data_IF_398170878459
#
_entry.id   IF_398170878459
#
_cell.length_a   1.000
_cell.length_b   1.000
_cell.length_c   1.000
_cell.angle_alpha   90.00
_cell.angle_beta   90.00
_cell.angle_gamma   90.00
#
_symmetry.space_group_name_H-M   'P 1'
#
loop_
_entity.id
_entity.type
_entity.pdbx_description
1 polymer ?
#
# COMPACT_ATOMS: atom_id res chain seq x y z
N UNK A 1 1.68 24.51 1.62
CA UNK A 1 2.27 23.16 1.94
C UNK A 1 0.77 22.33 2.24
N UNK A 2 0.51 21.50 1.51
CA UNK A 2 -0.67 20.52 1.04
C UNK A 2 -0.58 19.41 2.70
N UNK A 3 -2.34 19.35 2.91
CA UNK A 3 -2.34 19.12 4.05
C UNK A 3 -3.40 17.49 3.49
N UNK A 4 -3.14 16.79 4.39
CA UNK A 4 -4.16 16.08 4.86
C UNK A 4 -5.56 15.70 5.22
N UNK A 5 -6.38 15.53 4.20
CA UNK A 5 -7.67 16.11 4.64
C UNK A 5 -8.71 15.30 5.03
N UNK A 6 -8.26 14.06 4.30
CA UNK A 6 -8.94 12.38 4.56
C UNK A 6 -7.72 11.25 4.38
N UNK A 7 -8.08 10.00 4.91
CA UNK A 7 -8.00 8.74 4.40
C UNK A 7 -8.96 7.82 4.62
N UNK A 8 -8.81 6.68 3.49
CA UNK A 8 -10.14 5.82 3.41
C UNK A 8 -9.31 4.66 3.07
N UNK A 9 -10.04 3.40 3.79
CA UNK A 9 -9.49 1.94 3.67
C UNK A 9 -10.64 1.38 3.17
N UNK A 10 -10.14 0.81 1.75
CA UNK A 10 -11.39 -0.31 1.10
C UNK A 10 -10.49 -2.19 1.14
N UNK A 11 -11.10 -2.64 1.52
CA UNK A 11 -10.92 -4.26 1.49
C UNK A 11 -11.57 -4.95 0.28
N UNK A 12 -10.85 -5.03 -0.92
CA UNK A 12 -11.24 -5.77 -1.48
C UNK A 12 -10.72 -7.43 -2.00
N UNK A 13 -10.84 -8.13 -3.07
CA UNK A 13 -10.84 -9.73 -3.63
C UNK A 13 -10.57 -9.81 -5.12
N UNK A 14 -9.61 -10.53 -5.35
CA UNK A 14 -9.58 -10.39 -6.66
C UNK A 14 -9.18 -11.97 -6.63
N UNK A 15 -9.87 -12.67 -7.41
CA UNK A 15 -9.83 -14.23 -7.88
C UNK A 15 -8.44 -13.84 -9.06
N UNK A 16 -8.11 -15.59 -8.98
CA UNK A 16 -6.37 -15.77 -9.55
C UNK A 16 -7.24 -16.27 -10.59
N UNK A 17 -6.44 -16.55 -11.75
CA UNK A 17 -6.33 -17.59 -12.87
C UNK A 17 -5.99 -18.77 -12.55
N UNK A 18 -5.76 -19.34 -11.17
CA UNK A 18 -5.34 -20.69 -10.46
C UNK A 18 -4.74 -20.72 -9.41
N UNK A 19 -4.39 -21.35 -8.71
CA UNK A 19 -4.04 -21.41 -7.36
C UNK A 19 -2.61 -21.45 -7.24
N UNK A 20 -2.01 -20.26 -6.97
CA UNK A 20 -0.72 -20.02 -6.72
C UNK A 20 -0.36 -20.65 -5.66
N UNK A 21 0.89 -21.73 -5.43
CA UNK A 21 1.69 -22.53 -4.74
C UNK A 21 2.88 -22.23 -4.24
N UNK A 22 2.90 -22.04 -2.74
CA UNK A 22 4.82 -22.11 -2.57
C UNK A 22 4.85 -22.07 -1.26
N UNK A 23 6.30 -23.57 -1.04
CA UNK A 23 6.68 -24.40 -0.54
C UNK A 23 5.76 -25.48 -0.28
N UNK A 24 5.70 -26.31 0.77
CA UNK A 24 4.77 -27.69 0.82
C UNK A 24 3.60 -27.81 1.38
N UNK A 25 2.86 -26.38 1.88
CA UNK A 25 1.92 -26.23 2.69
C UNK A 25 1.36 -25.29 2.60
N UNK A 26 1.60 -24.19 1.47
CA UNK A 26 1.10 -22.67 1.45
C UNK A 26 0.06 -22.64 -0.21
N UNK A 27 -0.98 -22.42 -0.28
CA UNK A 27 -1.41 -21.71 -1.47
C UNK A 27 -2.02 -20.43 -1.39
N UNK A 28 -2.71 -20.08 -2.60
CA UNK A 28 -3.69 -18.90 -2.71
C UNK A 28 -4.51 -19.00 -4.07
N UNK A 29 -5.64 -18.69 -3.87
CA UNK A 29 -6.45 -18.64 -5.17
C UNK A 29 -6.91 -17.47 -5.08
N UNK A 30 -6.93 -16.45 -3.83
CA UNK A 30 -7.61 -14.98 -3.93
C UNK A 30 -6.55 -14.31 -3.24
N UNK A 31 -6.50 -13.16 -4.09
CA UNK A 31 -5.49 -12.26 -3.83
C UNK A 31 -6.56 -10.71 -2.79
N UNK A 32 -6.45 -11.09 -1.41
CA UNK A 32 -7.02 -10.63 -0.94
C UNK A 32 -6.05 -8.97 -0.53
N UNK A 33 -6.61 -7.99 -0.60
CA UNK A 33 -5.80 -6.89 -0.30
C UNK A 33 -6.74 -5.47 0.47
N UNK A 34 -6.14 -4.63 0.94
CA UNK A 34 -6.54 -3.69 1.57
C UNK A 34 -6.60 -2.09 0.75
N UNK A 35 -7.72 -1.60 -0.13
CA UNK A 35 -6.81 -0.50 -0.97
C UNK A 35 -6.40 0.91 0.12
N UNK A 36 -6.32 1.71 0.13
CA UNK A 36 -5.54 2.94 1.12
C UNK A 36 -5.79 4.04 0.40
N UNK A 37 -6.53 5.24 0.53
CA UNK A 37 -6.60 6.03 -0.30
C UNK A 37 -6.66 7.39 0.49
N UNK A 38 -5.65 8.21 -0.18
CA UNK A 38 -5.83 9.60 0.77
C UNK A 38 -5.72 10.85 -0.15
N UNK A 39 -6.08 11.72 0.67
CA UNK A 39 -7.44 13.14 0.11
C UNK A 39 -6.04 14.07 0.66
N UNK A 40 -5.80 14.97 -0.49
CA UNK A 40 -5.29 16.40 0.09
C UNK A 40 -6.16 17.61 0.62
N UNK A 41 -6.12 18.65 0.91
CA UNK A 41 -6.69 19.48 1.06
C UNK A 41 -7.24 20.36 -0.18
N UNK A 42 -6.35 20.55 -1.35
CA UNK A 42 -6.23 20.83 -2.85
C UNK A 42 -7.45 19.81 -3.63
N UNK A 43 -7.85 18.30 -2.95
CA UNK A 43 -8.62 17.87 -3.51
C UNK A 43 -7.74 16.67 -4.26
N UNK A 44 -6.36 16.66 -4.85
CA UNK A 44 -5.91 15.60 -4.95
C UNK A 44 -5.55 14.49 -4.64
N UNK A 45 -5.90 13.16 -5.12
CA UNK A 45 -5.86 11.54 -4.26
C UNK A 45 -4.68 10.88 -4.72
N UNK A 46 -4.61 10.09 -3.77
CA UNK A 46 -3.31 9.48 -4.18
C UNK A 46 -3.83 7.96 -3.36
N UNK A 47 -3.34 6.86 -4.11
CA UNK A 47 -3.73 5.68 -3.52
C UNK A 47 -2.77 4.92 -3.76
N UNK A 48 -2.39 3.63 -2.91
CA UNK A 48 -1.81 2.22 -2.76
C UNK A 48 -2.66 1.37 -1.97
N UNK A 49 -2.27 -0.11 -2.15
CA UNK A 49 -2.03 -1.21 -1.47
C UNK A 49 -1.81 -2.09 -0.50
N UNK A 50 -1.96 -2.74 0.38
CA UNK A 50 -1.70 -2.72 1.46
C UNK A 50 -1.99 -4.95 1.48
N UNK A 51 -1.12 -5.58 0.87
CA UNK A 51 -1.34 -6.39 0.66
C UNK A 51 -1.20 -7.51 2.33
N UNK A 52 -1.98 -7.96 3.03
CA UNK A 52 -1.96 -8.61 4.28
C UNK A 52 -1.27 -9.82 3.94
N UNK A 53 -0.45 -10.24 4.92
CA UNK A 53 0.15 -11.25 4.76
C UNK A 53 0.71 -11.88 6.60
N UNK A 54 -0.70 -12.43 7.10
CA UNK A 54 -0.80 -12.71 8.44
C UNK A 54 0.70 -13.46 8.38
N UNK A 55 0.94 -14.61 7.96
CA UNK A 55 2.42 -15.56 8.40
C UNK A 55 3.34 -15.12 8.06
N UNK A 56 3.65 -13.77 7.32
CA UNK A 56 4.92 -13.26 6.96
C UNK A 56 5.23 -12.04 7.97
N UNK A 57 4.29 -11.27 7.87
CA UNK A 57 3.97 -9.56 8.33
C UNK A 57 3.49 -9.38 9.77
N UNK A 58 2.38 -11.00 10.17
CA UNK A 58 1.53 -10.54 11.20
C UNK A 58 -0.09 -9.07 10.96
N UNK A 59 -0.23 -9.24 9.40
CA UNK A 59 -1.30 -8.12 9.53
C UNK A 59 -1.52 -8.82 8.38
N UNK A 60 -2.97 -8.81 9.17
CA UNK A 60 -4.54 -8.93 8.63
C UNK A 60 -4.95 -7.75 7.64
N UNK A 61 -6.10 -8.01 6.80
CA UNK A 61 -6.85 -7.00 6.22
C UNK A 61 -7.83 -6.34 7.44
N UNK A 62 -7.93 -6.70 8.43
CA UNK A 62 -8.76 -6.20 9.62
C UNK A 62 -7.90 -5.67 10.55
N UNK A 63 -6.86 -6.40 10.73
CA UNK A 63 -5.93 -5.53 11.73
C UNK A 63 -5.31 -4.28 10.90
N UNK A 64 -5.22 -4.38 9.42
CA UNK A 64 -4.77 -3.46 8.99
C UNK A 64 -5.92 -1.73 8.65
N UNK A 65 -7.21 -2.22 8.51
CA UNK A 65 -7.48 -1.33 8.55
C UNK A 65 -8.37 -0.31 9.94
N UNK A 66 -7.84 -1.51 10.76
CA UNK A 66 -8.28 -1.36 12.41
C UNK A 66 -6.99 -0.33 12.70
N UNK A 67 -5.85 -0.37 12.82
CA UNK A 67 -4.67 0.31 13.02
C UNK A 67 -4.69 1.82 11.90
N UNK A 68 -5.29 1.81 10.94
CA UNK A 68 -5.33 3.06 9.98
C UNK A 68 -6.56 3.68 10.79
N UNK A 69 -8.10 3.51 11.10
CA UNK A 69 -8.67 4.29 11.28
C UNK A 69 -8.46 4.59 13.23
N UNK A 70 -7.71 3.43 13.55
CA UNK A 70 -7.73 4.00 15.17
C UNK A 70 -6.88 4.90 15.58
N UNK A 71 -5.15 4.38 15.21
CA UNK A 71 -4.26 5.21 15.42
C UNK A 71 -3.69 6.29 14.09
N UNK A 72 -3.66 5.67 12.99
CA UNK A 72 -3.08 6.59 12.46
C UNK A 72 -3.72 7.54 11.28
N UNK A 73 -4.97 7.31 11.30
CA UNK A 73 -5.59 8.46 10.87
C UNK A 73 -5.92 9.60 11.97
N UNK A 74 -6.08 9.60 13.47
CA UNK A 74 -6.07 10.84 14.29
C UNK A 74 -4.87 11.33 14.05
N UNK A 75 -3.36 11.05 13.60
CA UNK A 75 -2.31 11.60 13.57
C UNK A 75 -1.96 12.11 12.70
N UNK A 76 -2.52 11.87 11.15
CA UNK A 76 -2.19 12.36 9.92
C UNK A 76 -3.60 13.34 9.82
N UNK A 77 -4.50 13.28 9.92
CA UNK A 77 -5.55 14.16 9.10
C UNK A 77 -5.50 15.57 9.84
N UNK A 78 -5.43 16.94 8.93
CA UNK A 78 -5.17 17.95 9.06
C UNK A 78 -3.62 18.17 9.48
N UNK A 79 -2.55 17.32 9.33
CA UNK A 79 -1.27 17.81 9.47
C UNK A 79 -0.70 17.79 7.94
N UNK A 80 0.64 18.51 7.73
CA UNK A 80 1.08 18.46 6.55
C UNK A 80 1.32 17.04 5.96
N UNK A 81 1.38 16.75 4.94
CA UNK A 81 1.40 15.21 4.42
C UNK A 81 3.13 14.97 3.85
N UNK A 82 4.32 16.23 3.86
CA UNK A 82 5.29 15.38 4.19
C UNK A 82 5.72 15.15 5.16
N UNK A 83 5.08 15.45 6.58
CA UNK A 83 5.28 14.46 8.28
C UNK A 83 4.63 13.46 8.04
N UNK A 84 4.05 13.09 7.64
CA UNK A 84 3.54 11.82 7.16
C UNK A 84 4.27 10.81 8.06
N UNK A 85 5.06 10.19 7.44
CA UNK A 85 5.97 8.96 7.75
C UNK A 85 6.96 9.54 9.38
N UNK A 86 7.08 10.90 9.71
CA UNK A 86 7.52 10.51 10.85
C UNK A 86 6.44 10.58 12.09
N UNK A 87 5.27 11.33 11.78
CA UNK A 87 4.07 10.76 12.78
C UNK A 87 3.85 9.58 12.89
N UNK A 88 4.02 8.47 11.78
CA UNK A 88 3.67 7.26 11.50
C UNK A 88 4.53 6.67 12.73
N UNK A 89 5.50 6.89 12.83
CA UNK A 89 6.70 6.37 13.09
C UNK A 89 6.60 6.06 14.98
N UNK A 90 5.48 6.91 15.68
CA UNK A 90 4.66 6.89 17.30
C UNK A 90 4.56 5.70 17.18
N UNK A 91 3.93 5.05 16.61
CA UNK A 91 2.94 3.61 16.27
C UNK A 91 3.88 2.58 16.28
N UNK A 92 3.95 1.58 16.76
CA UNK A 92 5.20 0.49 16.75
C UNK A 92 4.33 -0.45 15.18
N UNK A 93 5.06 -1.34 15.05
CA UNK A 93 5.23 -2.16 14.33
C UNK A 93 3.97 -2.00 12.90
N UNK A 94 3.48 -2.60 12.15
CA UNK A 94 2.13 -2.51 10.79
C UNK A 94 2.65 -1.82 9.83
N UNK A 95 3.75 -1.86 9.58
CA UNK A 95 4.55 -1.58 8.65
C UNK A 95 3.97 -1.66 6.84
N UNK A 96 2.64 -2.97 6.65
CA UNK A 96 2.18 -2.85 5.96
C UNK A 96 1.14 -1.37 5.43
N UNK A 97 0.38 -1.70 6.58
CA UNK A 97 -0.26 -0.66 7.10
C UNK A 97 0.52 1.42 6.21
N UNK A 98 0.87 1.45 6.90
CA UNK A 98 2.51 2.56 7.03
C UNK A 98 3.11 2.71 5.45
N UNK A 99 3.17 1.26 5.37
CA UNK A 99 3.75 1.88 3.90
C UNK A 99 2.70 2.04 2.83
N UNK A 100 1.45 1.62 2.76
CA UNK A 100 0.33 2.08 1.89
C UNK A 100 -0.21 3.24 2.28
N UNK A 101 -0.20 3.87 3.36
CA UNK A 101 -0.51 5.31 3.89
C UNK A 101 0.95 6.31 3.05
N UNK A 102 2.05 5.85 3.13
CA UNK A 102 3.34 6.55 2.65
C UNK A 102 3.37 6.86 1.11
N UNK A 103 2.98 5.21 0.53
CA UNK A 103 3.08 5.40 -1.04
C UNK A 103 2.09 6.11 -1.73
N UNK A 104 0.39 6.29 -0.60
CA UNK A 104 -1.09 6.84 -1.53
C UNK A 104 -0.38 8.49 -1.15
N UNK A 105 0.43 8.94 0.19
CA UNK A 105 0.99 9.89 0.33
C UNK A 105 1.70 10.69 -1.16
N UNK A 106 2.64 10.24 -1.14
CA UNK A 106 3.57 10.54 -2.47
C UNK A 106 2.40 10.56 -3.68
N UNK A 107 1.66 9.23 -3.80
CA UNK A 107 1.15 9.46 -5.08
C UNK A 107 0.17 10.98 -5.01
N UNK A 108 -0.47 10.95 -4.15
CA UNK A 108 -1.23 12.11 -4.04
C UNK A 108 -0.37 13.77 -3.76
N UNK A 109 0.11 13.92 -3.40
CA UNK A 109 1.52 14.80 -3.68
C UNK A 109 1.78 15.19 -4.49
N UNK A 110 2.31 13.98 -5.95
CA UNK A 110 2.91 13.92 -6.82
C UNK A 110 1.61 14.95 -7.82
N UNK A 111 0.41 14.10 -7.82
CA UNK A 111 -0.70 14.52 -8.37
C UNK A 111 -0.76 16.38 -7.59
N UNK A 112 -0.77 16.85 -6.52
CA UNK A 112 -0.90 17.77 -6.31
C UNK A 112 0.03 19.03 -6.90
N UNK A 113 1.31 18.41 -7.69
CA UNK A 113 2.42 19.11 -7.77
C UNK A 113 2.52 18.95 -9.30
N UNK A 114 1.50 18.83 -10.13
CA UNK A 114 1.35 18.47 -11.34
C UNK A 114 2.50 17.56 -11.85
N UNK A 115 3.04 16.35 -11.43
CA UNK A 115 4.47 15.55 -11.77
C UNK A 115 3.49 14.19 -11.55
N UNK A 116 4.46 12.96 -12.12
CA UNK A 116 4.31 11.90 -11.88
C UNK A 116 4.74 11.59 -10.37
N UNK A 117 4.10 10.41 -10.32
CA UNK A 117 5.02 9.34 -9.02
C UNK A 117 6.56 9.45 -9.19
N UNK A 118 7.20 9.16 -10.41
CA UNK A 118 8.33 8.46 -10.88
C UNK A 118 8.87 9.73 -10.71
N UNK A 119 8.41 11.06 -11.35
CA UNK A 119 9.60 12.55 -11.56
C UNK A 119 9.54 12.47 -9.76
N UNK A 120 8.76 12.50 -9.33
CA UNK A 120 8.49 13.47 -7.66
C UNK A 120 9.36 12.60 -7.29
N UNK A 121 9.84 11.02 -7.01
CA UNK A 121 10.76 10.10 -6.70
C UNK A 121 12.36 10.29 -7.06
N UNK A 122 12.28 11.28 -8.23
CA UNK A 122 13.68 11.27 -8.92
C UNK A 122 14.34 10.38 -9.85
N UNK A 123 13.08 9.46 -10.26
CA UNK A 123 13.23 8.54 -11.13
C UNK A 123 14.47 9.03 -12.50
N UNK A 124 15.54 8.12 -13.06
CA UNK A 124 16.14 8.56 -13.55
C UNK A 124 16.75 7.61 -14.89
N UNK A 125 15.29 6.39 -14.37
CA UNK A 125 15.26 4.93 -15.35
C UNK A 125 14.09 4.91 -16.18
N UNK A 126 13.97 4.71 -17.51
CA UNK A 126 12.42 4.70 -18.23
C UNK A 126 12.55 3.08 -18.06
N UNK A 127 13.46 2.29 -17.59
CA UNK A 127 12.90 0.80 -17.03
C UNK A 127 13.59 -0.22 -16.08
N UNK A 128 13.45 -0.97 -15.32
CA UNK A 128 13.88 -1.70 -13.96
C UNK A 128 13.67 -2.98 -14.57
N UNK A 129 15.01 -3.36 -14.43
CA UNK A 129 15.02 -4.81 -14.41
C UNK A 129 14.22 -5.42 -13.58
N UNK A 130 13.39 -6.53 -13.87
CA UNK A 130 12.21 -7.28 -12.44
C UNK A 130 13.05 -9.17 -12.77
N UNK A 131 12.84 -9.43 -11.04
CA UNK A 131 12.31 -10.69 -11.66
C UNK A 131 10.92 -11.64 -11.44
N UNK A 132 11.19 -12.98 -12.32
CA UNK A 132 9.83 -13.08 -12.58
C UNK A 132 9.96 -14.86 -11.50
N UNK A 133 8.88 -14.87 -10.47
CA UNK A 133 9.54 -15.99 -9.39
C UNK A 133 8.12 -17.05 -10.69
N UNK A 134 8.91 -18.14 -10.43
CA UNK A 134 7.79 -19.27 -11.61
C UNK A 134 6.88 -20.28 -10.04
N UNK A 135 6.29 -20.13 -10.23
CA UNK A 135 4.78 -20.85 -9.44
C UNK A 135 5.81 -22.78 -9.02
N UNK A 136 5.04 -23.40 -8.07
CA UNK A 136 5.17 -24.30 -8.25
C UNK A 136 4.36 -25.44 -8.99
N UNK A 137 4.40 -25.95 -10.11
CA UNK A 137 3.45 -26.47 -10.88
C UNK A 137 3.78 -27.81 -11.88
N UNK A 138 3.25 -28.58 -12.67
CA UNK A 138 3.21 -29.26 -13.32
C UNK A 138 4.06 -28.43 -14.67
N UNK A 139 5.06 -29.29 -15.49
CA UNK A 139 6.08 -28.69 -16.48
C UNK A 139 5.90 -27.57 -17.32
N UNK A 140 4.72 -28.45 -18.08
CA UNK A 140 3.64 -27.89 -18.82
C UNK A 140 2.68 -26.49 -18.47
N UNK A 141 2.30 -26.20 -16.81
CA UNK A 141 1.89 -25.08 -16.73
C UNK A 141 2.81 -23.90 -16.06
N UNK A 142 4.13 -24.19 -16.41
CA UNK A 142 5.13 -23.37 -15.71
C UNK A 142 5.68 -21.99 -16.75
#
# INVERSE_FOLDING_TARGET
MARIAAIETFEFRLPMYGELRWGSQSSMAEARHVLVKVRLDDGSEGMAEAPPRPTIYGETATTIGAIVREELVPRLVGQPAQSAWARMAAVRNNQTAKGAIDMAVHDALAQSEGQTLAERLGASWDAVRVSYILGIGARDEV
#
